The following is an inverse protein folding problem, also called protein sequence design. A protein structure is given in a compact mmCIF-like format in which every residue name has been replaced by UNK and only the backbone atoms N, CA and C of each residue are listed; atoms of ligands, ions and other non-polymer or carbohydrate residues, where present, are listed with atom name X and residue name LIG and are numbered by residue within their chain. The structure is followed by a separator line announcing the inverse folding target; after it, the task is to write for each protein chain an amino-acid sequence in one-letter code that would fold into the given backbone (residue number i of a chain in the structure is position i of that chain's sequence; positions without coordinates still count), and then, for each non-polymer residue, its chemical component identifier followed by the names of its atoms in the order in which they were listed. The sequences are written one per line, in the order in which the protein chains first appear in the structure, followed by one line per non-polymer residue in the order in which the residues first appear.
data_IF_489325209694
#
_entry.id   IF_489325209694
#
_cell.length_a   1.000
_cell.length_b   1.000
_cell.length_c   1.000
_cell.angle_alpha   90.00
_cell.angle_beta   90.00
_cell.angle_gamma   90.00
#
_symmetry.space_group_name_H-M   'P 1'
#
loop_
_entity.id
_entity.type
_entity.pdbx_description
1 polymer ?
#
# COMPACT_ATOMS: atom_id res chain seq x y z
N UNK A 1 11.77 -10.97 3.20
CA UNK A 1 10.54 -11.46 3.71
C UNK A 1 9.22 -11.84 2.91
N UNK A 2 8.75 -12.81 3.05
CA UNK A 2 7.25 -13.20 2.68
C UNK A 2 6.32 -12.00 2.66
N UNK A 3 5.66 -11.42 1.65
CA UNK A 3 4.74 -10.28 1.64
C UNK A 3 3.60 -10.40 2.87
N UNK A 4 3.48 -11.52 3.47
CA UNK A 4 2.37 -11.24 4.25
C UNK A 4 3.15 -11.12 5.59
N UNK A 5 3.97 -11.37 6.04
CA UNK A 5 4.73 -11.11 7.09
C UNK A 5 5.07 -9.41 7.07
N UNK A 6 5.68 -8.92 6.06
CA UNK A 6 5.72 -7.58 5.83
C UNK A 6 3.97 -6.61 5.68
N UNK A 7 3.36 -7.64 5.69
CA UNK A 7 1.75 -6.94 5.99
C UNK A 7 1.31 -6.89 7.11
N UNK A 8 1.53 -8.07 8.02
CA UNK A 8 1.24 -8.13 9.61
C UNK A 8 2.48 -6.94 10.11
N UNK A 9 3.26 -6.66 9.73
CA UNK A 9 4.19 -5.70 10.50
C UNK A 9 3.90 -4.30 10.49
N UNK A 10 3.77 -3.94 9.21
CA UNK A 10 2.55 -2.64 8.27
C UNK A 10 1.34 -3.06 9.57
N UNK A 11 0.48 -3.75 9.54
CA UNK A 11 -0.97 -3.21 10.14
C UNK A 11 -0.60 -3.51 11.86
N UNK A 12 0.31 -4.31 12.56
CA UNK A 12 0.36 -4.12 13.82
C UNK A 12 0.98 -3.14 13.73
N UNK A 13 2.01 -2.18 13.29
CA UNK A 13 2.70 -1.12 13.34
C UNK A 13 1.62 0.05 13.60
N UNK A 14 0.98 0.46 12.77
CA UNK A 14 0.06 1.21 12.28
C UNK A 14 -1.29 1.26 13.44
N UNK A 15 -1.77 0.36 13.76
CA UNK A 15 -2.13 0.08 15.00
C UNK A 15 -2.15 0.40 16.45
N UNK A 16 -1.19 -0.06 16.34
CA UNK A 16 -0.01 0.39 17.91
C UNK A 16 0.21 1.50 17.57
N UNK A 17 1.09 2.28 16.53
CA UNK A 17 1.17 3.92 16.52
C UNK A 17 1.36 4.04 15.21
N UNK A 18 0.39 5.03 14.57
CA UNK A 18 0.43 5.20 13.25
C UNK A 18 1.48 6.04 12.81
N UNK A 19 2.46 6.97 13.56
CA UNK A 19 3.55 7.94 13.51
C UNK A 19 4.66 6.79 13.84
N UNK A 20 4.64 5.60 14.15
CA UNK A 20 6.19 4.87 14.72
C UNK A 20 6.81 4.07 13.52
N UNK A 21 6.08 4.54 12.07
CA UNK A 21 7.31 3.90 11.12
C UNK A 21 7.70 5.65 10.48
N UNK A 22 8.91 5.65 10.09
CA UNK A 22 9.21 7.21 9.34
C UNK A 22 7.77 6.72 7.89
N UNK A 23 7.75 7.85 7.47
CA UNK A 23 7.03 7.72 5.95
C UNK A 23 7.90 6.68 5.29
N UNK A 24 9.05 7.04 5.15
CA UNK A 24 9.50 6.65 4.07
C UNK A 24 9.28 5.36 3.85
N UNK A 25 9.82 4.19 5.06
CA UNK A 25 10.32 3.25 5.48
C UNK A 25 8.35 2.50 5.18
N UNK A 26 7.34 3.15 5.84
CA UNK A 26 5.86 2.67 5.38
C UNK A 26 5.86 2.18 3.65
N UNK A 27 6.25 3.80 3.14
CA UNK A 27 6.32 3.73 1.56
C UNK A 27 7.07 2.45 0.96
N UNK A 28 8.31 2.21 1.57
CA UNK A 28 9.08 1.38 1.04
C UNK A 28 8.42 -0.22 1.32
N UNK A 29 7.82 -0.66 2.51
CA UNK A 29 6.77 -1.71 2.95
C UNK A 29 5.88 -2.06 2.03
N UNK A 30 4.96 -1.17 1.65
CA UNK A 30 3.92 -1.46 0.69
C UNK A 30 4.16 -1.14 -0.79
N UNK A 31 5.05 -0.68 -1.74
CA UNK A 31 6.01 -0.96 -2.59
C UNK A 31 6.51 -2.48 -2.80
N UNK A 32 7.30 -2.84 -1.56
CA UNK A 32 7.59 -3.85 -1.82
C UNK A 32 6.19 -4.97 -1.49
N UNK A 33 5.45 -5.35 -1.07
CA UNK A 33 4.26 -6.38 -1.06
C UNK A 33 3.35 -5.98 -2.23
N UNK A 34 3.28 -5.10 -2.90
CA UNK A 34 2.55 -4.08 -4.06
C UNK A 34 2.92 -5.24 -5.01
N UNK A 35 4.59 -5.37 -5.06
CA UNK A 35 5.53 -5.89 -6.30
C UNK A 35 5.20 -7.44 -6.00
N UNK A 36 5.48 -7.76 -4.61
CA UNK A 36 4.84 -9.56 -4.19
C UNK A 36 3.58 -9.81 -4.93
N UNK A 37 2.63 -9.26 -5.09
CA UNK A 37 1.28 -9.32 -4.71
C UNK A 37 0.50 -8.07 -5.95
N UNK A 38 0.83 -7.97 -6.93
CA UNK A 38 0.82 -7.24 -8.29
C UNK A 38 -0.92 -7.05 -8.52
N UNK A 39 -1.55 -8.12 -7.80
CA UNK A 39 -3.16 -8.36 -8.32
C UNK A 39 -4.08 -8.34 -7.02
N UNK A 40 -3.55 -8.16 -6.04
CA UNK A 40 -4.24 -7.90 -4.30
C UNK A 40 -4.67 -6.51 -4.35
N UNK A 41 -5.91 -6.34 -5.22
CA UNK A 41 -7.01 -5.29 -4.74
C UNK A 41 -7.00 -4.46 -3.46
N UNK A 42 -7.06 -5.14 -2.79
CA UNK A 42 -7.16 -4.72 -1.35
C UNK A 42 -5.80 -3.91 -0.65
N UNK A 43 -4.77 -4.29 -0.90
CA UNK A 43 -3.49 -4.16 -0.64
C UNK A 43 -3.17 -2.66 -1.56
N UNK A 44 -3.27 -2.93 -3.13
CA UNK A 44 -3.21 -1.53 -3.86
C UNK A 44 -3.94 0.02 -3.17
N UNK A 45 -5.40 -0.79 -2.70
CA UNK A 45 -6.11 0.48 -2.52
C UNK A 45 -5.93 1.23 -0.76
N UNK A 46 -5.14 -0.17 -0.03
CA UNK A 46 -4.55 0.59 1.34
C UNK A 46 -3.03 0.87 0.97
N UNK A 47 -2.08 0.62 0.05
CA UNK A 47 -0.95 1.70 -0.19
C UNK A 47 -1.46 2.95 -0.54
N UNK A 48 -2.52 2.79 -1.53
CA UNK A 48 -2.65 4.13 -2.10
C UNK A 48 -3.26 5.07 -1.29
N UNK A 49 -4.59 5.11 0.11
CA UNK A 49 -4.70 5.51 1.15
C UNK A 49 -3.76 6.11 1.97
N UNK A 50 -2.97 4.86 1.89
CA UNK A 50 -1.53 5.55 3.06
C UNK A 50 -0.54 6.87 2.38
N UNK A 51 -0.16 6.36 1.07
CA UNK A 51 0.50 7.86 0.61
C UNK A 51 0.02 8.89 0.62
N UNK A 52 -1.13 8.99 0.55
CA UNK A 52 -2.30 10.41 0.10
C UNK A 52 -2.10 11.03 1.73
N UNK A 53 -1.70 10.35 2.66
CA UNK A 53 -1.85 10.73 3.86
C UNK A 53 -0.50 11.78 4.19
N UNK A 54 0.40 11.76 3.45
CA UNK A 54 1.90 12.34 3.89
C UNK A 54 2.23 13.54 2.77
N UNK A 55 0.84 14.28 2.07
CA UNK A 55 1.06 14.93 1.55
C UNK A 55 1.17 14.71 0.53
N UNK A 56 1.58 15.96 -1.10
CA UNK A 56 1.38 15.45 -2.58
C UNK A 56 2.09 15.26 -3.14
N UNK A 57 3.22 14.73 -2.62
CA UNK A 57 4.58 14.21 -3.29
C UNK A 57 4.19 12.69 -4.13
N UNK A 58 3.37 12.06 -3.24
CA UNK A 58 3.07 10.64 -3.65
C UNK A 58 1.42 10.64 -4.47
N UNK A 59 0.89 11.52 -4.88
CA UNK A 59 -0.54 11.61 -5.44
C UNK A 59 -0.55 10.68 -6.83
N UNK A 60 0.58 11.03 -7.31
CA UNK A 60 1.04 10.34 -8.84
C UNK A 60 0.99 8.55 -8.95
N UNK A 61 1.55 8.02 -7.71
CA UNK A 61 1.75 6.62 -7.29
C UNK A 61 0.62 6.10 -6.66
N UNK A 62 -0.18 6.94 -5.76
CA UNK A 62 -1.68 6.66 -5.04
C UNK A 62 -2.63 6.21 -6.18
N UNK A 63 -2.75 7.37 -7.34
CA UNK A 63 -3.30 7.12 -8.67
C UNK A 63 -3.32 6.08 -9.29
N UNK A 64 -1.81 5.75 -9.78
CA UNK A 64 -1.69 4.80 -10.09
C UNK A 64 -2.21 3.36 -9.68
N UNK A 65 -1.73 3.12 -8.25
CA UNK A 65 -1.93 1.96 -7.76
C UNK A 65 -3.81 2.11 -8.08
N UNK A 66 -4.41 3.22 -7.77
CA UNK A 66 -6.18 3.28 -7.81
C UNK A 66 -6.34 2.68 -8.96
N UNK A 67 -6.00 3.31 -10.14
CA UNK A 67 -6.17 2.02 -11.47
C UNK A 67 -5.82 0.97 -12.09
N UNK A 68 -4.60 0.60 -11.31
CA UNK A 68 -4.83 -0.80 -11.28
C UNK A 68 -5.72 -1.83 -10.34
N UNK A 69 -5.78 -1.34 -9.27
CA UNK A 69 -6.89 -2.23 -8.48
C UNK A 69 -8.46 -1.74 -9.51
N UNK A 70 -8.52 -0.70 -9.75
CA UNK A 70 -9.79 -0.66 -10.61
C UNK A 70 -9.64 -1.48 -11.81
N UNK A 71 -8.83 -1.24 -12.29
CA UNK A 71 -8.19 -2.05 -13.89
C UNK A 71 -8.89 -4.27 -13.33
N UNK A 72 -7.96 -3.94 -12.17
CA UNK A 72 -8.00 -5.74 -11.78
C UNK A 72 -9.42 -5.81 -11.39
N UNK A 73 -10.31 -5.12 -10.70
CA UNK A 73 -12.01 -5.32 -10.13
C UNK A 73 -12.55 -5.98 -11.74
N UNK A 74 -12.51 -4.79 -12.69
CA UNK A 74 -13.42 -5.35 -13.78
C UNK A 74 -12.68 -6.22 -14.96
N UNK A 75 -11.60 -6.85 -14.46
CA UNK A 75 -10.99 -7.88 -14.80
C UNK A 75 -11.58 -9.25 -13.99
N UNK A 76 -12.14 -9.10 -13.13
CA UNK A 76 -12.99 -10.09 -12.50
C UNK A 76 -14.30 -10.39 -12.52
N UNK A 77 -14.83 -9.51 -12.74
CA UNK A 77 -16.31 -9.32 -13.18
C UNK A 77 -17.03 -10.46 -14.21
#
# INVERSE_FOLDING_TARGET
MPADEIVAVLHAVLDEDWMGLPVWARNLAYRMVCLQRPDDVALLREAATDLRNFGPDWNEIAAALNERAESLEKDQD
#
